data_IF_888118843768
#
_entry.id   IF_888118843768
#
_cell.length_a   1.000
_cell.length_b   1.000
_cell.length_c   1.000
_cell.angle_alpha   90.00
_cell.angle_beta   90.00
_cell.angle_gamma   90.00
#
_symmetry.space_group_name_H-M   'P 1'
#
loop_
_entity.id
_entity.type
_entity.pdbx_description
1 polymer ?
#
# COMPACT_ATOMS: atom_id res chain seq x y z
N UNK A 1 -18.49 15.17 31.21
CA UNK A 1 -17.33 15.33 29.82
C UNK A 1 -18.04 14.77 28.29
N UNK A 2 -17.86 15.58 27.40
CA UNK A 2 -18.64 14.72 26.56
C UNK A 2 -17.27 14.06 25.53
N UNK A 3 -17.46 13.26 26.02
CA UNK A 3 -16.40 12.19 24.56
C UNK A 3 -16.82 11.70 23.46
N UNK A 4 -17.98 12.29 22.94
CA UNK A 4 -18.47 11.95 21.83
C UNK A 4 -17.14 12.26 20.89
N UNK A 5 -16.91 13.31 20.92
CA UNK A 5 -15.44 14.06 20.14
C UNK A 5 -14.45 12.88 19.41
N UNK A 6 -14.44 12.40 20.87
CA UNK A 6 -13.18 11.05 20.57
C UNK A 6 -13.32 9.84 19.94
N UNK A 7 -14.75 9.47 20.42
CA UNK A 7 -15.21 8.23 19.57
C UNK A 7 -15.28 8.58 18.17
N UNK A 8 -15.49 9.58 17.93
CA UNK A 8 -15.56 9.80 16.19
C UNK A 8 -14.31 9.71 15.67
N UNK A 9 -12.96 10.30 16.52
CA UNK A 9 -11.56 10.72 15.90
C UNK A 9 -11.26 9.23 15.71
N UNK A 10 -11.30 8.03 16.79
CA UNK A 10 -11.02 6.77 16.81
C UNK A 10 -11.90 6.11 15.94
N UNK A 11 -13.10 6.50 15.57
CA UNK A 11 -13.44 5.89 14.69
C UNK A 11 -12.90 6.02 13.29
N UNK A 12 -12.84 7.31 12.71
CA UNK A 12 -11.93 7.68 11.42
C UNK A 12 -10.63 7.38 11.45
N UNK A 13 -9.48 7.22 12.81
CA UNK A 13 -8.44 6.74 12.17
C UNK A 13 -8.71 4.87 12.19
N UNK A 14 -9.50 4.08 13.17
CA UNK A 14 -9.28 3.11 13.06
C UNK A 14 -10.13 2.29 11.27
N UNK A 15 -11.03 3.61 10.40
CA UNK A 15 -11.49 3.30 9.33
C UNK A 15 -10.18 3.72 8.13
N UNK A 16 -9.32 4.92 8.48
CA UNK A 16 -8.01 4.87 7.50
C UNK A 16 -7.33 3.99 7.97
N UNK A 17 -6.80 3.59 8.86
CA UNK A 17 -5.70 2.31 9.52
C UNK A 17 -6.24 1.12 8.38
N UNK A 18 -7.51 0.81 8.63
CA UNK A 18 -8.22 -0.33 7.54
C UNK A 18 -7.68 -0.66 6.30
N UNK A 19 -7.94 0.79 5.70
CA UNK A 19 -7.93 1.20 4.40
C UNK A 19 -6.27 0.82 3.63
N UNK A 20 -5.49 1.59 4.77
CA UNK A 20 -4.22 1.23 4.44
C UNK A 20 -3.75 -0.09 4.20
N UNK A 21 -3.92 -0.72 5.91
CA UNK A 21 -3.56 -2.23 5.68
C UNK A 21 -4.16 -2.90 4.52
N UNK A 22 -5.36 -2.61 3.98
CA UNK A 22 -5.75 -3.61 3.07
C UNK A 22 -5.12 -3.17 1.32
N UNK A 23 -5.17 -2.10 1.30
CA UNK A 23 -4.25 -1.26 0.37
C UNK A 23 -3.09 -2.17 -0.39
N UNK A 24 -2.13 -2.04 0.86
CA UNK A 24 -0.83 -3.04 0.81
C UNK A 24 -0.62 -3.82 1.16
N UNK A 25 -1.91 -4.95 1.64
CA UNK A 25 -1.98 -6.04 1.41
C UNK A 25 -2.47 -6.47 -0.13
N UNK A 26 -3.15 -5.89 -0.49
CA UNK A 26 -3.49 -6.25 -2.03
C UNK A 26 -2.32 -6.03 -3.11
N UNK A 27 -1.48 -4.63 -2.67
CA UNK A 27 -0.69 -4.70 -3.64
C UNK A 27 0.97 -5.72 -3.61
N UNK A 28 0.90 -6.31 -2.71
CA UNK A 28 1.77 -7.00 -2.18
C UNK A 28 1.48 -8.63 -2.67
N UNK A 29 0.10 -9.10 -2.50
CA UNK A 29 -0.16 -10.18 -3.06
C UNK A 29 -0.05 -10.26 -4.75
N UNK A 30 -0.26 -9.10 -5.19
CA UNK A 30 -0.23 -8.60 -6.56
C UNK A 30 1.04 -9.07 -7.31
N UNK A 31 1.91 -8.22 -6.89
CA UNK A 31 3.41 -8.04 -6.53
C UNK A 31 4.03 -9.77 -6.64
N UNK A 32 3.62 -10.27 -5.45
CA UNK A 32 3.97 -11.73 -5.51
C UNK A 32 3.62 -13.10 -6.03
N UNK A 33 2.25 -12.54 -6.67
CA UNK A 33 1.50 -13.09 -8.17
C UNK A 33 2.25 -13.11 -8.93
N UNK A 34 2.99 -12.18 -9.54
CA UNK A 34 3.39 -11.36 -10.89
C UNK A 34 4.94 -11.51 -10.76
N UNK A 35 5.65 -11.76 -10.00
CA UNK A 35 6.72 -11.38 -9.59
C UNK A 35 7.58 -12.80 -9.07
N UNK A 36 6.78 -13.09 -8.14
CA UNK A 36 6.87 -14.25 -7.08
C UNK A 36 7.73 -13.21 -5.97
N UNK A 37 8.87 -13.69 -5.29
CA UNK A 37 9.35 -13.58 -3.96
C UNK A 37 10.04 -11.48 -4.46
N UNK A 38 9.52 -10.58 -3.35
CA UNK A 38 9.80 -9.77 -3.59
C UNK A 38 11.48 -9.66 -3.08
N UNK A 39 12.11 -8.62 -3.18
CA UNK A 39 13.41 -8.21 -2.70
C UNK A 39 12.64 -7.35 -1.31
N UNK A 40 13.42 -7.64 -0.18
CA UNK A 40 13.22 -6.87 1.06
C UNK A 40 13.37 -5.68 1.36
N UNK A 41 14.33 -4.96 1.17
CA UNK A 41 14.21 -3.31 0.52
C UNK A 41 12.91 -2.60 -0.82
N UNK A 42 12.40 -3.58 -1.36
CA UNK A 42 11.47 -2.79 -2.15
C UNK A 42 10.01 -2.98 -0.89
N UNK A 43 10.08 -4.17 -0.55
CA UNK A 43 8.82 -4.55 0.45
C UNK A 43 9.06 -3.09 1.73
N UNK A 44 9.74 -3.04 1.81
CA UNK A 44 9.68 -1.96 3.29
C UNK A 44 9.76 -0.10 2.55
N UNK A 45 9.74 -0.47 1.07
CA UNK A 45 9.93 0.95 0.47
C UNK A 45 8.09 0.96 0.61
N UNK A 46 7.44 -0.05 0.39
CA UNK A 46 5.83 -0.80 0.01
C UNK A 46 5.27 -0.47 1.16
N UNK A 47 5.83 -0.55 2.13
CA UNK A 47 4.99 -0.65 3.53
C UNK A 47 5.20 0.32 4.04
N UNK A 48 5.52 1.57 3.57
CA UNK A 48 5.77 3.48 4.10
C UNK A 48 5.10 4.04 2.60
N UNK A 49 4.56 3.05 1.93
CA UNK A 49 3.59 4.19 1.10
C UNK A 49 2.64 4.40 1.44
N UNK A 50 2.23 5.95 1.38
CA UNK A 50 0.86 6.55 1.54
C UNK A 50 -0.13 5.46 0.71
N UNK A 51 -1.15 5.35 1.46
CA UNK A 51 -2.61 4.72 0.34
C UNK A 51 -2.76 5.05 -1.07
N UNK A 52 -2.88 6.16 -1.21
CA UNK A 52 -3.12 6.58 -2.14
C UNK A 52 -1.76 6.19 -3.73
N UNK A 53 -0.53 6.18 -2.95
CA UNK A 53 0.54 5.52 -3.55
C UNK A 53 0.24 4.49 -4.05
N UNK A 54 -0.56 3.43 -2.84
CA UNK A 54 -0.62 1.93 -3.06
C UNK A 54 -1.55 1.66 -3.91
N UNK A 55 -2.75 2.34 -3.92
CA UNK A 55 -3.79 2.46 -4.89
C UNK A 55 -3.48 2.78 -6.69
N UNK A 56 -2.64 3.72 -6.89
CA UNK A 56 -1.97 3.81 -7.79
C UNK A 56 -0.88 2.80 -7.80
N UNK A 57 -0.19 2.26 -7.47
CA UNK A 57 0.77 1.33 -7.46
C UNK A 57 -0.02 -0.29 -8.32
N UNK A 58 -1.03 -0.24 -7.49
CA UNK A 58 -1.73 -1.47 -7.66
C UNK A 58 -2.36 -1.63 -9.38
N UNK A 59 -2.64 0.11 -9.95
CA UNK A 59 -3.17 0.31 -11.39
C UNK A 59 -1.99 0.14 -11.74
N UNK A 60 -0.63 0.47 -11.97
CA UNK A 60 0.18 0.38 -12.60
C UNK A 60 0.49 -0.66 -12.56
N UNK A 61 0.83 -1.53 -11.77
CA UNK A 61 1.06 -3.19 -11.68
C UNK A 61 0.88 -3.79 -13.03
N UNK A 62 -0.59 -3.26 -13.52
CA UNK A 62 -1.23 -4.04 -14.34
C UNK A 62 0.31 -4.00 -15.90
N UNK A 63 0.85 -2.79 -15.84
CA UNK A 63 1.28 -2.72 -17.13
C UNK A 63 2.90 -2.72 -16.69
N UNK A 64 3.50 -3.36 -15.60
CA UNK A 64 5.19 -3.85 -15.26
C UNK A 64 4.81 -5.17 -15.76
N UNK A 65 6.18 -5.52 -16.75
CA UNK A 65 7.02 -6.23 -17.21
C UNK A 65 8.44 -7.26 -16.77
N UNK A 66 8.50 -6.39 -15.49
CA UNK A 66 9.63 -6.81 -14.64
C UNK A 66 9.82 -6.03 -13.28
N UNK A 67 10.70 -7.06 -12.56
CA UNK A 67 10.90 -5.93 -11.42
C UNK A 67 11.39 -4.78 -11.26
N UNK A 68 12.22 -4.35 -12.23
CA UNK A 68 12.83 -3.12 -13.06
C UNK A 68 11.71 -2.15 -13.11
N UNK A 69 10.52 -2.11 -13.24
CA UNK A 69 9.64 -1.40 -14.01
C UNK A 69 9.17 -0.94 -12.89
N UNK A 70 9.13 -2.06 -11.86
CA UNK A 70 8.62 -1.52 -10.13
C UNK A 70 9.70 -0.45 -9.33
N UNK A 71 10.72 -1.10 -9.69
CA UNK A 71 11.86 0.04 -9.13
C UNK A 71 11.81 1.91 -9.50
N UNK A 72 11.67 1.28 -11.03
CA UNK A 72 11.48 2.73 -11.87
C UNK A 72 10.16 3.80 -11.13
N UNK A 73 9.36 3.40 -11.00
CA UNK A 73 8.15 3.68 -10.52
C UNK A 73 8.15 4.25 -9.32
N UNK A 74 8.87 3.32 -8.44
CA UNK A 74 9.01 3.60 -6.77
C UNK A 74 10.25 4.74 -6.73
N UNK A 75 11.24 4.72 -7.41
CA UNK A 75 11.76 6.35 -7.25
C UNK A 75 11.61 7.43 -8.55
N UNK A 76 10.65 7.73 -8.73
CA UNK A 76 9.58 8.67 -9.72
C UNK A 76 9.69 9.51 -8.28
#
# INVERSE_FOLDING_TARGET
MRLAPLYQQDREQAVQEGVQQEALKLVLRQLQRRFGEIPQNLEEIIRNLPVECLEDLGLALLDFNTLTDLDNWLNQ
#
